data_IF_095308022927
#
_entry.id   IF_095308022927
#
_cell.length_a   1.000
_cell.length_b   1.000
_cell.length_c   1.000
_cell.angle_alpha   90.00
_cell.angle_beta   90.00
_cell.angle_gamma   90.00
#
_symmetry.space_group_name_H-M   'P 1'
#
loop_
_entity.id
_entity.type
_entity.pdbx_description
1 polymer ?
#
# COMPACT_ATOMS: atom_id res chain seq x y z
N UNK A 1 3.22 -15.08 4.75
CA UNK A 1 3.05 -14.10 4.69
C UNK A 1 1.69 -13.80 3.83
N UNK A 2 0.86 -13.26 4.56
CA UNK A 2 -1.02 -13.43 4.42
C UNK A 2 -1.05 -12.44 3.15
N UNK A 3 -1.40 -13.42 1.86
CA UNK A 3 -1.64 -13.36 0.85
C UNK A 3 -2.76 -12.09 0.52
N UNK A 4 -3.70 -12.05 1.25
CA UNK A 4 -4.44 -10.76 1.73
C UNK A 4 -3.75 -9.24 1.52
N UNK A 5 -2.92 -9.84 2.37
CA UNK A 5 -2.50 -8.22 2.08
C UNK A 5 -1.55 -7.89 0.67
N UNK A 6 -1.18 -8.99 0.14
CA UNK A 6 -0.37 -8.87 -1.08
C UNK A 6 -1.64 -8.37 -1.93
N UNK A 7 -2.44 -9.38 -2.53
CA UNK A 7 -3.53 -8.80 -3.27
C UNK A 7 -4.40 -7.29 -3.15
N UNK A 8 -4.76 -6.97 -1.76
CA UNK A 8 -4.95 -5.24 -1.16
C UNK A 8 -4.01 -4.58 -1.92
N UNK A 9 -2.52 -5.28 -2.22
CA UNK A 9 -1.50 -3.73 -2.58
C UNK A 9 -2.09 -4.06 -3.90
N UNK A 10 -1.64 -5.10 -4.88
CA UNK A 10 -2.20 -5.30 -6.07
C UNK A 10 -2.95 -4.60 -6.66
N UNK A 11 -4.36 -4.42 -5.94
CA UNK A 11 -5.64 -3.73 -6.21
C UNK A 11 -5.41 -2.45 -6.35
N UNK A 12 -4.75 -1.38 -4.99
CA UNK A 12 -4.82 0.02 -5.50
C UNK A 12 -3.66 0.29 -6.41
N UNK A 13 -2.54 -0.56 -6.46
CA UNK A 13 -1.85 -0.35 -7.90
C UNK A 13 -2.63 -0.88 -9.37
N UNK A 14 -3.31 -1.06 -9.51
CA UNK A 14 -4.36 -1.33 -10.36
C UNK A 14 -5.18 0.10 -10.92
N UNK A 15 -5.96 0.27 -10.04
CA UNK A 15 -6.87 1.22 -9.66
C UNK A 15 -5.58 2.31 -9.74
N UNK A 16 -5.02 2.65 -9.48
CA UNK A 16 -4.17 3.84 -9.79
C UNK A 16 -3.77 4.11 -11.19
N UNK A 17 -3.77 2.80 -12.01
CA UNK A 17 -3.02 2.40 -13.62
C UNK A 17 -4.11 3.09 -14.24
N UNK A 18 -5.65 2.35 -13.49
CA UNK A 18 -6.84 2.43 -13.96
C UNK A 18 -7.54 3.70 -14.56
N UNK A 19 -7.19 4.36 -13.22
CA UNK A 19 -7.57 6.15 -12.80
C UNK A 19 -6.46 6.51 -14.41
N UNK A 20 -5.56 6.70 -14.30
CA UNK A 20 -4.37 7.42 -15.27
C UNK A 20 -4.48 7.13 -16.53
N UNK A 21 -5.04 5.75 -16.71
CA UNK A 21 -5.75 5.72 -17.96
C UNK A 21 -7.25 6.07 -18.48
N UNK A 22 -7.82 6.40 -17.57
CA UNK A 22 -9.05 6.98 -18.08
C UNK A 22 -9.02 8.29 -18.10
N UNK A 23 -8.63 8.87 -16.97
CA UNK A 23 -7.82 10.75 -17.28
C UNK A 23 -7.58 11.00 -18.50
N UNK A 24 -6.40 10.07 -19.09
CA UNK A 24 -5.58 10.73 -19.82
C UNK A 24 -6.85 10.33 -21.33
N UNK A 25 -7.55 9.00 -21.55
CA UNK A 25 -8.40 9.03 -22.85
C UNK A 25 -9.31 9.81 -22.59
N UNK A 26 -9.64 10.25 -21.54
CA UNK A 26 -10.94 11.71 -21.44
C UNK A 26 -10.33 12.77 -21.89
N UNK A 27 -9.43 12.89 -21.16
CA UNK A 27 -8.56 14.37 -21.52
C UNK A 27 -8.41 14.63 -23.25
N UNK A 28 -8.22 13.31 -24.11
CA UNK A 28 -8.14 13.62 -25.81
C UNK A 28 -9.19 13.71 -25.94
N UNK A 29 -10.38 13.29 -25.71
CA UNK A 29 -11.61 13.38 -25.77
C UNK A 29 -11.88 14.42 -25.55
N UNK A 30 -12.51 15.16 -24.66
CA UNK A 30 -12.78 16.70 -23.98
C UNK A 30 -12.15 17.56 -24.23
N UNK A 31 -10.61 16.95 -24.13
CA UNK A 31 -9.75 18.55 -23.83
C UNK A 31 -9.19 18.61 -22.17
N UNK A 32 -7.86 18.84 -22.56
CA UNK A 32 -7.27 18.57 -21.34
C UNK A 32 -7.63 19.64 -20.40
N UNK A 33 -8.01 20.98 -20.68
CA UNK A 33 -8.25 22.06 -20.10
C UNK A 33 -9.42 21.49 -18.83
N UNK A 34 -10.30 21.08 -18.72
CA UNK A 34 -11.20 20.42 -17.54
C UNK A 34 -10.37 19.08 -17.69
N UNK A 35 -9.55 18.35 -18.24
CA UNK A 35 -9.35 17.28 -17.19
C UNK A 35 -8.59 17.04 -16.83
N UNK A 36 -7.52 18.08 -16.64
CA UNK A 36 -6.01 18.57 -16.25
C UNK A 36 -6.17 18.32 -14.55
N UNK A 37 -7.07 19.17 -14.28
CA UNK A 37 -7.49 18.42 -12.73
C UNK A 37 -7.95 17.31 -12.43
N UNK A 38 -8.21 16.45 -12.90
CA UNK A 38 -8.36 14.75 -12.96
C UNK A 38 -7.35 14.57 -12.66
N UNK A 39 -6.18 14.93 -13.18
CA UNK A 39 -5.13 14.43 -12.36
C UNK A 39 -4.16 14.16 -10.95
N UNK A 40 -4.60 15.51 -10.49
CA UNK A 40 -4.90 15.50 -9.13
C UNK A 40 -5.46 14.63 -8.27
N UNK A 41 -6.47 14.16 -8.91
CA UNK A 41 -7.36 12.68 -8.15
C UNK A 41 -5.94 11.56 -8.72
N UNK A 42 -5.75 11.45 -9.65
CA UNK A 42 -4.73 10.13 -10.19
C UNK A 42 -3.53 10.59 -9.11
N UNK A 43 -2.74 11.54 -8.61
CA UNK A 43 -1.93 11.54 -8.06
C UNK A 43 -2.41 11.24 -6.39
N UNK A 44 -3.40 11.97 -6.10
CA UNK A 44 -3.23 11.49 -4.38
C UNK A 44 -4.11 9.80 -5.05
N UNK A 45 -4.88 8.96 -6.14
CA UNK A 45 -4.39 7.66 -5.88
C UNK A 45 -3.22 7.00 -5.77
N UNK A 46 -2.23 7.61 -6.57
CA UNK A 46 -0.78 7.10 -7.09
C UNK A 46 -0.17 7.22 -5.38
N UNK A 47 -0.55 8.27 -4.88
CA UNK A 47 0.24 8.64 -3.22
C UNK A 47 -0.47 7.52 -2.49
N UNK A 48 -2.05 7.38 -2.56
CA UNK A 48 -2.14 6.24 -1.43
C UNK A 48 -2.04 4.80 -1.67
N UNK A 49 -1.23 4.34 -2.94
CA UNK A 49 -0.72 3.14 -3.20
C UNK A 49 0.51 3.34 -2.64
N UNK A 50 1.33 4.51 -2.65
CA UNK A 50 2.48 4.60 -1.96
C UNK A 50 2.76 4.16 -0.30
N UNK A 51 1.67 5.26 0.24
CA UNK A 51 1.14 4.92 1.50
C UNK A 51 1.12 4.00 2.09
N UNK A 52 0.47 3.08 1.13
CA UNK A 52 0.24 1.61 1.17
C UNK A 52 1.40 0.87 1.52
N UNK A 53 2.39 0.95 0.40
CA UNK A 53 3.28 -0.09 0.48
C UNK A 53 4.35 0.63 1.32
N UNK A 54 4.59 1.97 1.87
CA UNK A 54 5.59 2.09 3.09
C UNK A 54 4.46 1.32 4.54
N UNK A 55 3.40 1.31 4.54
CA UNK A 55 3.26 0.98 5.68
C UNK A 55 3.39 -0.39 5.51
N UNK A 56 2.97 -1.07 4.82
CA UNK A 56 3.45 -2.83 4.46
C UNK A 56 4.47 -2.88 5.35
N UNK A 57 5.81 -2.33 4.43
CA UNK A 57 7.09 -2.41 4.92
C UNK A 57 7.71 -1.31 6.35
N UNK A 58 6.75 -0.99 6.86
CA UNK A 58 6.87 -0.13 7.95
C UNK A 58 6.25 -1.69 9.41
N UNK A 59 4.95 -2.06 8.83
CA UNK A 59 4.50 -3.42 9.77
C UNK A 59 5.17 -4.42 9.99
N UNK A 60 5.77 -5.03 8.52
CA UNK A 60 6.47 -6.51 8.36
C UNK A 60 7.67 -6.38 9.80
N UNK A 61 8.59 -4.68 10.08
CA UNK A 61 9.52 -4.53 10.86
C UNK A 61 9.60 -5.02 11.86
N UNK A 62 7.89 -4.22 12.62
CA UNK A 62 7.26 -4.38 13.99
C UNK A 62 6.89 -5.57 14.75
N UNK A 63 6.39 -6.28 13.28
CA UNK A 63 6.02 -7.64 13.71
C UNK A 63 6.80 -8.81 13.90
N UNK A 64 7.85 -8.37 13.67
CA UNK A 64 9.03 -9.84 13.72
C UNK A 64 9.83 -9.63 15.07
N UNK A 65 10.00 -7.83 15.44
CA UNK A 65 10.60 -7.29 16.61
C UNK A 65 9.40 -8.13 17.82
N UNK A 66 8.05 -8.21 17.61
CA UNK A 66 7.01 -8.40 18.86
C UNK A 66 7.05 -9.89 18.69
N UNK A 67 7.29 -11.02 17.60
CA UNK A 67 7.28 -12.39 17.63
C UNK A 67 8.61 -12.69 18.45
N UNK A 68 9.80 -12.32 17.89
CA UNK A 68 11.27 -12.26 18.88
C UNK A 68 11.21 -12.22 20.39
N UNK A 69 10.69 -11.20 20.39
CA UNK A 69 10.46 -10.63 21.83
C UNK A 69 9.41 -11.45 22.56
N UNK A 70 8.69 -12.40 22.48
CA UNK A 70 7.99 -13.23 22.92
C UNK A 70 8.59 -13.95 22.98
N UNK A 71 8.97 -14.95 21.67
CA UNK A 71 9.59 -16.01 22.05
C UNK A 71 11.17 -16.10 22.92
N UNK A 72 11.75 -14.60 22.92
CA UNK A 72 12.78 -14.57 24.15
C UNK A 72 12.00 -14.51 25.41
N UNK A 73 10.89 -13.74 25.72
CA UNK A 73 10.30 -14.27 27.14
C UNK A 73 9.66 -15.44 27.37
N UNK A 74 9.39 -16.24 26.54
CA UNK A 74 8.93 -17.83 27.14
C UNK A 74 10.32 -18.55 27.11
N UNK A 75 11.35 -18.50 26.33
CA UNK A 75 12.64 -19.34 26.65
C UNK A 75 13.30 -18.87 28.09
N UNK A 76 13.05 -17.39 28.57
CA UNK A 76 13.65 -17.58 29.55
C UNK A 76 13.06 -17.38 30.46
N UNK A 77 11.41 -18.08 30.45
CA UNK A 77 10.63 -18.23 31.73
C UNK A 77 10.34 -19.93 32.20
N UNK A 78 11.10 -20.63 31.03
CA UNK A 78 11.42 -22.03 31.12
C UNK A 78 12.82 -22.03 32.11
N UNK A 79 13.72 -21.46 31.18
CA UNK A 79 15.03 -21.59 32.10
C UNK A 79 14.75 -21.42 33.55
N UNK A 80 14.26 -20.46 34.00
CA UNK A 80 14.05 -20.03 35.97
C UNK A 80 13.17 -21.04 36.58
N UNK A 81 12.54 -21.96 36.06
CA UNK A 81 11.63 -23.60 36.36
C UNK A 81 12.30 -24.72 36.58
#
# INVERSE_FOLDING_TARGET
MNAYNKIMLYFWLAAAILIFLVVTVMGFKDGFEVWAYYYGLAAIATMAYLSRRWMMKRFERNHEEFYKRNEAVEENSEDQK
#
